data_IF_890522477028
#
_entry.id   IF_890522477028
#
_cell.length_a   1.000
_cell.length_b   1.000
_cell.length_c   1.000
_cell.angle_alpha   90.00
_cell.angle_beta   90.00
_cell.angle_gamma   90.00
#
_symmetry.space_group_name_H-M   'P 1'
#
loop_
_entity.id
_entity.type
_entity.pdbx_description
1 polymer ?
2 polymer ?
3 polymer ?
4 polymer ?
5 polymer ?
6 water ?
#
# COMPACT_ATOMS: atom_id res chain seq x y z
N UNK A 9 30.63 -12.40 -2.57
CA UNK A 9 31.54 -12.37 -3.76
C UNK A 9 31.23 -11.16 -4.64
N UNK A 10 32.27 -10.58 -5.31
CA UNK A 10 32.22 -9.41 -6.20
C UNK A 10 30.90 -9.00 -6.87
N UNK A 11 30.84 -7.73 -7.27
CA UNK A 11 29.67 -7.11 -7.91
C UNK A 11 28.79 -7.97 -8.84
N UNK A 12 28.97 -7.78 -10.16
CA UNK A 12 28.24 -8.49 -11.21
C UNK A 12 28.56 -7.70 -12.48
N UNK A 13 28.97 -8.38 -13.54
CA UNK A 13 29.31 -7.67 -14.78
C UNK A 13 29.28 -8.46 -16.08
N UNK A 14 28.14 -9.04 -16.41
CA UNK A 14 28.02 -9.82 -17.64
C UNK A 14 26.72 -9.60 -18.39
N UNK A 15 25.67 -9.19 -17.69
CA UNK A 15 24.39 -8.96 -18.31
C UNK A 15 23.57 -8.07 -17.40
N UNK A 16 24.17 -6.91 -17.15
CA UNK A 16 23.61 -5.88 -16.29
C UNK A 16 22.17 -5.54 -16.61
N UNK A 17 21.75 -5.76 -17.86
CA UNK A 17 20.36 -5.47 -18.15
C UNK A 17 19.53 -6.51 -17.43
N UNK A 18 19.74 -7.77 -17.81
CA UNK A 18 19.00 -8.89 -17.20
C UNK A 18 19.13 -8.83 -15.70
N UNK A 19 20.32 -8.49 -15.22
CA UNK A 19 20.52 -8.36 -13.80
C UNK A 19 19.44 -7.47 -13.17
N UNK A 20 19.29 -6.26 -13.72
CA UNK A 20 18.29 -5.32 -13.23
C UNK A 20 16.94 -6.00 -13.45
N UNK A 21 16.77 -6.60 -14.63
CA UNK A 21 15.52 -7.28 -14.95
C UNK A 21 15.07 -8.10 -13.75
N UNK A 22 15.98 -9.00 -13.35
CA UNK A 22 15.79 -9.92 -12.22
C UNK A 22 15.65 -9.18 -10.89
N UNK A 23 16.60 -8.28 -10.66
CA UNK A 23 16.63 -7.44 -9.46
C UNK A 23 15.31 -6.70 -9.32
N UNK A 24 14.67 -6.36 -10.44
CA UNK A 24 13.38 -5.66 -10.45
C UNK A 24 12.23 -6.60 -10.17
N UNK A 25 12.35 -7.83 -10.66
CA UNK A 25 11.31 -8.81 -10.44
C UNK A 25 11.22 -9.24 -8.97
N UNK A 26 12.36 -9.34 -8.29
CA UNK A 26 12.29 -9.71 -6.90
C UNK A 26 11.47 -8.66 -6.18
N UNK A 27 11.74 -7.39 -6.48
CA UNK A 27 11.02 -6.30 -5.84
C UNK A 27 9.56 -6.39 -6.16
N UNK A 28 9.24 -6.90 -7.35
CA UNK A 28 7.84 -7.02 -7.71
C UNK A 28 7.17 -7.95 -6.73
N UNK A 29 7.80 -9.10 -6.46
CA UNK A 29 7.23 -10.07 -5.52
C UNK A 29 7.16 -9.55 -4.11
N UNK A 30 8.20 -8.88 -3.65
CA UNK A 30 8.14 -8.32 -2.31
C UNK A 30 6.89 -7.43 -2.25
N UNK A 31 6.49 -6.87 -3.39
CA UNK A 31 5.30 -6.00 -3.43
C UNK A 31 3.97 -6.73 -3.57
N UNK A 32 3.98 -7.94 -4.14
CA UNK A 32 2.74 -8.72 -4.26
C UNK A 32 2.33 -9.04 -2.85
N UNK A 33 3.34 -9.19 -2.00
CA UNK A 33 3.14 -9.51 -0.60
C UNK A 33 2.61 -8.28 0.13
N UNK A 34 3.21 -7.13 -0.15
CA UNK A 34 2.80 -5.88 0.50
C UNK A 34 1.39 -5.46 0.11
N UNK A 35 1.03 -5.64 -1.16
CA UNK A 35 -0.29 -5.28 -1.65
C UNK A 35 -1.29 -6.20 -0.95
N UNK A 36 -0.91 -7.47 -0.86
CA UNK A 36 -1.71 -8.51 -0.22
C UNK A 36 -1.97 -8.10 1.23
N UNK A 37 -0.89 -7.94 1.97
CA UNK A 37 -0.97 -7.55 3.37
C UNK A 37 -1.77 -6.28 3.56
N UNK A 38 -1.60 -5.31 2.67
CA UNK A 38 -2.35 -4.07 2.80
C UNK A 38 -3.83 -4.37 2.59
N UNK A 39 -4.12 -5.56 2.07
CA UNK A 39 -5.52 -5.93 1.86
C UNK A 39 -6.08 -6.54 3.14
N UNK A 40 -5.33 -7.46 3.73
CA UNK A 40 -5.77 -8.05 4.98
C UNK A 40 -5.98 -6.91 5.97
N UNK A 41 -5.16 -5.87 5.81
CA UNK A 41 -5.23 -4.68 6.66
C UNK A 41 -6.40 -3.77 6.32
N UNK A 42 -6.85 -3.79 5.06
CA UNK A 42 -7.96 -2.94 4.67
C UNK A 42 -9.25 -3.52 5.22
N UNK A 43 -9.29 -4.85 5.34
CA UNK A 43 -10.46 -5.52 5.88
C UNK A 43 -10.48 -5.31 7.38
N UNK A 44 -9.38 -5.68 8.06
CA UNK A 44 -9.31 -5.50 9.51
C UNK A 44 -9.72 -4.09 9.85
N UNK A 45 -9.11 -3.13 9.18
CA UNK A 45 -9.41 -1.73 9.41
C UNK A 45 -10.82 -1.38 8.95
N UNK A 46 -11.67 -2.39 8.80
CA UNK A 46 -13.05 -2.16 8.41
C UNK A 46 -13.83 -2.52 9.67
N UNK A 47 -13.48 -3.66 10.26
CA UNK A 47 -14.10 -4.16 11.49
C UNK A 47 -13.81 -3.17 12.60
N UNK A 48 -12.88 -2.26 12.36
CA UNK A 48 -12.56 -1.28 13.37
C UNK A 48 -13.42 -0.03 13.20
N UNK A 49 -13.70 0.37 11.97
CA UNK A 49 -14.53 1.54 11.78
C UNK A 49 -15.95 1.20 12.14
N UNK A 50 -16.18 -0.09 12.43
CA UNK A 50 -17.50 -0.56 12.81
C UNK A 50 -17.56 -0.58 14.33
N UNK A 51 -16.94 -1.58 14.92
CA UNK A 51 -16.89 -1.72 16.37
C UNK A 51 -16.51 -0.40 17.03
N UNK A 52 -15.79 0.45 16.31
CA UNK A 52 -15.44 1.75 16.84
C UNK A 52 -16.77 2.43 17.09
N UNK A 53 -17.45 2.75 15.98
CA UNK A 53 -18.74 3.38 16.05
C UNK A 53 -19.72 2.49 16.81
N UNK A 54 -19.43 1.18 16.84
CA UNK A 54 -20.28 0.23 17.54
C UNK A 54 -19.99 0.25 19.04
N UNK A 55 -19.01 1.05 19.44
CA UNK A 55 -18.66 1.18 20.84
C UNK A 55 -18.74 2.66 21.18
N UNK A 56 -18.73 3.48 20.12
CA UNK A 56 -18.85 4.93 20.25
C UNK A 56 -20.30 5.13 20.66
N UNK A 57 -21.07 4.06 20.52
CA UNK A 57 -22.47 4.07 20.90
C UNK A 57 -22.64 3.24 22.16
N UNK A 58 -21.85 2.17 22.29
CA UNK A 58 -21.92 1.32 23.46
C UNK A 58 -21.67 2.12 24.73
N UNK A 59 -21.06 3.29 24.55
CA UNK A 59 -20.76 4.20 25.65
C UNK A 59 -21.84 5.27 25.71
N UNK A 60 -22.19 5.82 24.55
CA UNK A 60 -23.23 6.84 24.47
C UNK A 60 -24.53 6.26 24.99
N UNK A 61 -24.43 5.09 25.60
CA UNK A 61 -25.58 4.39 26.16
C UNK A 61 -25.34 4.17 27.65
N UNK A 62 -24.07 3.98 28.02
CA UNK A 62 -23.69 3.77 29.41
C UNK A 62 -23.62 5.15 30.07
N UNK A 63 -23.83 6.19 29.26
CA UNK A 63 -23.79 7.56 29.74
C UNK A 63 -25.18 7.93 30.24
N UNK A 64 -26.14 7.96 29.33
CA UNK A 64 -27.53 8.30 29.69
C UNK A 64 -28.00 7.43 30.84
N UNK A 65 -27.40 6.24 30.97
CA UNK A 65 -27.74 5.30 32.02
C UNK A 65 -27.04 5.69 33.33
N UNK A 66 -26.49 6.90 33.34
CA UNK A 66 -25.78 7.43 34.49
C UNK A 66 -26.29 8.85 34.72
N UNK A 67 -26.51 9.59 33.63
CA UNK A 67 -27.03 10.94 33.76
C UNK A 67 -28.45 10.83 34.28
N UNK A 68 -29.12 9.75 33.88
CA UNK A 68 -30.48 9.46 34.28
C UNK A 68 -30.44 8.70 35.59
N UNK A 69 -29.47 7.77 35.70
CA UNK A 69 -29.32 7.00 36.92
C UNK A 69 -28.99 7.99 38.03
N UNK A 70 -27.96 8.80 37.81
CA UNK A 70 -27.56 9.82 38.78
C UNK A 70 -28.76 10.67 39.12
N UNK A 71 -29.14 11.53 38.18
CA UNK A 71 -30.27 12.45 38.33
C UNK A 71 -31.44 11.82 39.11
N UNK A 72 -31.68 10.52 38.92
CA UNK A 72 -32.78 9.83 39.59
C UNK A 72 -32.53 9.64 41.09
N UNK A 73 -32.09 8.46 41.49
CA UNK A 73 -31.85 8.20 42.92
C UNK A 73 -30.73 7.21 43.20
N UNK A 74 -31.05 5.91 43.11
CA UNK A 74 -30.09 4.83 43.34
C UNK A 74 -29.53 4.79 44.76
N UNK B 1 27.28 -1.31 -61.50
CA UNK B 1 28.18 -0.17 -61.85
C UNK B 1 28.32 0.84 -60.74
N UNK B 2 27.19 1.31 -60.24
CA UNK B 2 27.15 2.29 -59.15
C UNK B 2 27.64 1.66 -57.84
N UNK B 3 27.52 0.34 -57.75
CA UNK B 3 27.95 -0.41 -56.58
C UNK B 3 27.79 -1.91 -56.84
N UNK B 4 26.60 -2.28 -57.32
CA UNK B 4 26.27 -3.67 -57.64
C UNK B 4 26.42 -4.68 -56.50
N UNK B 5 27.50 -5.45 -56.52
CA UNK B 5 27.74 -6.45 -55.48
C UNK B 5 28.01 -5.85 -54.12
N UNK B 6 28.51 -4.61 -54.10
CA UNK B 6 28.78 -3.93 -52.85
C UNK B 6 27.51 -3.67 -52.09
N UNK B 7 26.58 -2.96 -52.75
CA UNK B 7 25.28 -2.63 -52.15
C UNK B 7 24.52 -3.91 -51.85
N UNK B 8 25.13 -5.04 -52.22
CA UNK B 8 24.51 -6.35 -51.98
C UNK B 8 24.75 -6.76 -50.55
N UNK B 9 25.94 -6.50 -50.03
CA UNK B 9 26.23 -6.87 -48.65
C UNK B 9 26.01 -5.69 -47.72
N UNK B 10 26.03 -4.48 -48.25
CA UNK B 10 25.79 -3.30 -47.44
C UNK B 10 24.40 -3.47 -46.83
N UNK B 11 23.70 -4.50 -47.28
CA UNK B 11 22.37 -4.81 -46.79
C UNK B 11 22.46 -6.00 -45.86
N UNK B 12 23.29 -6.97 -46.22
CA UNK B 12 23.47 -8.16 -45.40
C UNK B 12 23.85 -7.72 -43.98
N UNK B 13 24.77 -6.75 -43.89
CA UNK B 13 25.20 -6.23 -42.60
C UNK B 13 24.06 -5.41 -41.95
N UNK B 14 23.26 -4.74 -42.77
CA UNK B 14 22.14 -3.94 -42.26
C UNK B 14 21.18 -4.86 -41.53
N UNK B 15 20.72 -5.89 -42.24
CA UNK B 15 19.78 -6.86 -41.66
C UNK B 15 20.30 -7.44 -40.33
N UNK B 16 21.62 -7.51 -40.18
CA UNK B 16 22.25 -8.02 -38.97
C UNK B 16 22.07 -7.02 -37.84
N UNK B 17 22.55 -5.81 -38.11
CA UNK B 17 22.47 -4.70 -37.18
C UNK B 17 21.02 -4.48 -36.74
N UNK B 18 20.08 -4.59 -37.67
CA UNK B 18 18.69 -4.42 -37.27
C UNK B 18 18.30 -5.61 -36.37
N UNK B 19 18.93 -6.76 -36.60
CA UNK B 19 18.65 -7.97 -35.81
C UNK B 19 19.25 -7.84 -34.43
N UNK B 20 20.44 -7.24 -34.37
CA UNK B 20 21.07 -7.03 -33.08
C UNK B 20 20.18 -6.03 -32.36
N UNK B 21 19.80 -4.98 -33.09
CA UNK B 21 18.98 -3.92 -32.57
C UNK B 21 17.65 -4.34 -31.99
N UNK B 22 16.79 -4.99 -32.76
CA UNK B 22 15.48 -5.41 -32.21
C UNK B 22 15.70 -6.34 -31.01
N UNK B 23 16.83 -7.04 -31.01
CA UNK B 23 17.22 -7.97 -29.96
C UNK B 23 17.29 -7.22 -28.64
N UNK B 24 18.23 -6.27 -28.60
CA UNK B 24 18.45 -5.40 -27.45
C UNK B 24 17.11 -4.79 -27.09
N UNK B 25 16.39 -4.36 -28.11
CA UNK B 25 15.09 -3.76 -27.89
C UNK B 25 14.20 -4.58 -26.98
N UNK B 26 13.99 -5.85 -27.34
CA UNK B 26 13.14 -6.78 -26.58
C UNK B 26 13.55 -6.91 -25.11
N UNK B 27 14.85 -6.88 -24.83
CA UNK B 27 15.32 -6.96 -23.46
C UNK B 27 14.77 -5.75 -22.72
N UNK B 28 15.12 -4.57 -23.22
CA UNK B 28 14.69 -3.28 -22.67
C UNK B 28 13.18 -3.22 -22.51
N UNK B 29 12.46 -3.60 -23.56
CA UNK B 29 11.01 -3.58 -23.53
C UNK B 29 10.52 -4.52 -22.42
N UNK B 30 11.21 -5.64 -22.24
CA UNK B 30 10.87 -6.62 -21.22
C UNK B 30 11.07 -6.01 -19.84
N UNK B 31 12.18 -5.30 -19.68
CA UNK B 31 12.45 -4.65 -18.41
C UNK B 31 11.34 -3.64 -18.15
N UNK B 32 10.98 -2.89 -19.19
CA UNK B 32 9.96 -1.86 -19.08
C UNK B 32 8.57 -2.37 -18.70
N UNK B 33 8.27 -3.62 -19.02
CA UNK B 33 6.97 -4.15 -18.66
C UNK B 33 6.97 -4.51 -17.16
N UNK B 34 8.08 -5.06 -16.70
CA UNK B 34 8.17 -5.41 -15.29
C UNK B 34 8.14 -4.13 -14.50
N UNK B 35 8.77 -3.08 -15.02
CA UNK B 35 8.75 -1.83 -14.31
C UNK B 35 7.35 -1.20 -14.28
N UNK B 36 6.57 -1.32 -15.35
CA UNK B 36 5.22 -0.77 -15.30
C UNK B 36 4.56 -1.44 -14.12
N UNK B 37 4.75 -2.75 -14.02
CA UNK B 37 4.15 -3.54 -12.95
C UNK B 37 4.59 -3.06 -11.55
N UNK B 38 5.89 -3.02 -11.31
CA UNK B 38 6.37 -2.56 -10.01
C UNK B 38 5.74 -1.19 -9.75
N UNK B 39 5.67 -0.37 -10.80
CA UNK B 39 5.08 0.96 -10.70
C UNK B 39 3.60 0.89 -10.32
N UNK B 40 2.82 0.11 -11.06
CA UNK B 40 1.40 -0.01 -10.75
C UNK B 40 1.14 -0.39 -9.30
N UNK B 41 1.92 -1.34 -8.76
CA UNK B 41 1.75 -1.78 -7.38
C UNK B 41 2.11 -0.70 -6.39
N UNK B 42 3.19 0.02 -6.66
CA UNK B 42 3.59 1.10 -5.77
C UNK B 42 2.50 2.15 -5.72
N UNK B 43 1.89 2.46 -6.85
CA UNK B 43 0.85 3.46 -6.89
C UNK B 43 -0.42 3.02 -6.18
N UNK B 44 -0.66 1.71 -6.09
CA UNK B 44 -1.86 1.20 -5.43
C UNK B 44 -1.74 1.20 -3.92
N UNK B 45 -0.53 1.01 -3.43
CA UNK B 45 -0.26 1.01 -2.00
C UNK B 45 -0.56 2.40 -1.48
N UNK B 46 -0.09 3.41 -2.19
CA UNK B 46 -0.28 4.80 -1.82
C UNK B 46 -1.72 5.30 -1.92
N UNK B 47 -2.56 4.62 -2.70
CA UNK B 47 -3.94 5.05 -2.80
C UNK B 47 -4.72 4.24 -1.78
N UNK B 48 -4.21 3.04 -1.50
CA UNK B 48 -4.82 2.17 -0.51
C UNK B 48 -4.53 2.74 0.87
N UNK B 49 -3.27 2.79 1.24
CA UNK B 49 -2.90 3.32 2.54
C UNK B 49 -3.46 4.72 2.76
N UNK B 50 -3.91 5.37 1.68
CA UNK B 50 -4.47 6.71 1.79
C UNK B 50 -5.98 6.64 1.99
N UNK B 51 -6.56 5.46 1.78
CA UNK B 51 -8.00 5.25 1.94
C UNK B 51 -8.20 4.90 3.40
N UNK B 52 -7.52 3.82 3.77
CA UNK B 52 -7.52 3.30 5.12
C UNK B 52 -7.06 4.45 6.01
N UNK B 53 -6.70 5.55 5.38
CA UNK B 53 -6.28 6.72 6.10
C UNK B 53 -7.52 7.34 6.71
N UNK B 54 -8.54 7.55 5.89
CA UNK B 54 -9.79 8.12 6.36
C UNK B 54 -10.47 7.18 7.35
N UNK B 55 -10.21 5.89 7.23
CA UNK B 55 -10.78 4.92 8.15
C UNK B 55 -10.02 4.91 9.48
N UNK B 56 -8.96 5.70 9.55
CA UNK B 56 -8.17 5.80 10.77
C UNK B 56 -8.33 7.22 11.30
N UNK B 57 -8.99 8.06 10.51
CA UNK B 57 -9.24 9.43 10.89
C UNK B 57 -10.60 9.50 11.57
N UNK B 58 -11.57 8.81 10.97
CA UNK B 58 -12.92 8.75 11.49
C UNK B 58 -12.87 7.82 12.70
N UNK B 59 -12.19 6.69 12.54
CA UNK B 59 -12.07 5.72 13.63
C UNK B 59 -11.37 6.41 14.80
N UNK B 60 -10.92 7.64 14.57
CA UNK B 60 -10.26 8.44 15.59
C UNK B 60 -11.33 9.28 16.30
N UNK B 61 -11.86 10.26 15.57
CA UNK B 61 -12.91 11.15 16.07
C UNK B 61 -13.94 10.38 16.89
N UNK B 62 -14.28 9.18 16.42
CA UNK B 62 -15.26 8.35 17.09
C UNK B 62 -14.76 7.68 18.37
N UNK B 63 -13.44 7.51 18.50
CA UNK B 63 -12.94 6.95 19.74
C UNK B 63 -12.59 8.17 20.57
N UNK B 64 -12.64 9.33 19.90
CA UNK B 64 -12.39 10.63 20.52
C UNK B 64 -13.73 11.05 21.08
N UNK B 65 -14.37 10.08 21.73
CA UNK B 65 -15.68 10.26 22.34
C UNK B 65 -16.00 8.94 23.03
N UNK B 66 -15.87 7.84 22.30
CA UNK B 66 -16.14 6.52 22.84
C UNK B 66 -15.71 6.37 24.30
N UNK B 67 -14.42 6.55 24.57
CA UNK B 67 -13.95 6.44 25.94
C UNK B 67 -14.28 7.74 26.67
N UNK B 68 -14.38 8.82 25.91
CA UNK B 68 -14.71 10.13 26.47
C UNK B 68 -16.13 10.06 27.07
N UNK B 69 -16.89 9.06 26.66
CA UNK B 69 -18.25 8.86 27.16
C UNK B 69 -18.13 8.04 28.43
N UNK B 70 -17.46 6.91 28.35
CA UNK B 70 -17.28 6.06 29.53
C UNK B 70 -16.38 6.82 30.51
N UNK B 71 -16.27 8.11 30.28
CA UNK B 71 -15.47 9.01 31.11
C UNK B 71 -16.44 10.02 31.72
N UNK B 72 -17.25 10.65 30.87
CA UNK B 72 -18.25 11.63 31.29
C UNK B 72 -19.27 10.93 32.18
N UNK B 73 -19.45 9.63 31.94
CA UNK B 73 -20.38 8.81 32.70
C UNK B 73 -19.61 7.86 33.62
N UNK B 74 -18.29 8.05 33.66
CA UNK B 74 -17.43 7.22 34.50
C UNK B 74 -17.71 7.66 35.94
N UNK B 75 -17.64 8.96 36.15
CA UNK B 75 -17.88 9.56 37.46
C UNK B 75 -19.35 9.42 37.87
N UNK B 76 -20.27 9.67 36.95
CA UNK B 76 -21.70 9.58 37.23
C UNK B 76 -22.12 8.30 37.93
N UNK B 77 -21.25 7.31 37.97
CA UNK B 77 -21.57 6.06 38.65
C UNK B 77 -21.01 6.09 40.07
N UNK B 78 -20.56 7.28 40.49
CA UNK B 78 -19.99 7.48 41.82
C UNK B 78 -21.08 7.46 42.88
N UNK B 79 -22.32 7.67 42.44
CA UNK B 79 -23.48 7.65 43.33
C UNK B 79 -23.65 6.25 43.91
N UNK B 80 -22.55 5.53 44.03
CA UNK B 80 -22.54 4.18 44.60
C UNK B 80 -22.49 4.41 46.10
N UNK B 81 -22.47 5.69 46.45
CA UNK B 81 -22.43 6.13 47.84
C UNK B 81 -23.85 6.55 48.23
N UNK B 82 -24.33 7.58 47.53
CA UNK B 82 -25.66 8.14 47.76
C UNK B 82 -26.75 7.07 47.90
N UNK C 8 19.28 1.93 -51.19
CA UNK C 8 18.19 1.50 -52.11
C UNK C 8 16.87 1.47 -51.35
N UNK C 9 15.77 1.15 -52.02
CA UNK C 9 14.47 1.08 -51.35
C UNK C 9 14.45 -0.28 -50.63
N UNK C 10 15.65 -0.82 -50.43
CA UNK C 10 15.87 -2.09 -49.74
C UNK C 10 16.79 -1.83 -48.55
N UNK C 11 17.92 -1.17 -48.80
CA UNK C 11 18.88 -0.83 -47.74
C UNK C 11 18.42 0.34 -46.89
N UNK C 12 17.72 1.29 -47.52
CA UNK C 12 17.23 2.48 -46.82
C UNK C 12 16.05 2.17 -45.90
N UNK C 13 15.17 1.28 -46.34
CA UNK C 13 14.04 0.94 -45.49
C UNK C 13 14.61 0.27 -44.23
N UNK C 14 15.59 -0.60 -44.43
CA UNK C 14 16.22 -1.29 -43.31
C UNK C 14 16.89 -0.29 -42.38
N UNK C 15 17.64 0.65 -42.94
CA UNK C 15 18.32 1.64 -42.12
C UNK C 15 17.31 2.50 -41.36
N UNK C 16 16.06 2.53 -41.83
CA UNK C 16 15.01 3.29 -41.15
C UNK C 16 14.49 2.51 -39.97
N UNK C 17 14.26 1.21 -40.18
CA UNK C 17 13.80 0.38 -39.08
C UNK C 17 14.89 0.42 -38.02
N UNK C 18 16.14 0.42 -38.45
CA UNK C 18 17.28 0.50 -37.53
C UNK C 18 17.20 1.74 -36.64
N UNK C 19 16.62 2.82 -37.15
CA UNK C 19 16.50 4.06 -36.38
C UNK C 19 15.18 4.26 -35.63
N UNK C 20 14.08 3.68 -36.12
CA UNK C 20 12.81 3.82 -35.41
C UNK C 20 12.83 2.87 -34.21
N UNK C 21 13.58 1.78 -34.31
CA UNK C 21 13.68 0.85 -33.19
C UNK C 21 14.63 1.44 -32.16
N UNK C 22 15.77 2.00 -32.59
CA UNK C 22 16.64 2.59 -31.59
C UNK C 22 15.94 3.70 -30.85
N UNK C 23 15.03 4.38 -31.54
CA UNK C 23 14.31 5.49 -30.92
C UNK C 23 13.26 4.93 -29.98
N UNK C 24 12.77 3.74 -30.29
CA UNK C 24 11.79 3.10 -29.45
C UNK C 24 12.47 2.72 -28.14
N UNK C 25 13.72 2.29 -28.24
CA UNK C 25 14.48 1.92 -27.07
C UNK C 25 14.77 3.14 -26.22
N UNK C 26 15.42 4.15 -26.80
CA UNK C 26 15.72 5.36 -26.04
C UNK C 26 14.44 5.90 -25.41
N UNK C 27 13.29 5.74 -26.07
CA UNK C 27 12.04 6.23 -25.49
C UNK C 27 11.61 5.37 -24.32
N UNK C 28 11.96 4.08 -24.41
CA UNK C 28 11.61 3.08 -23.41
C UNK C 28 12.35 3.31 -22.10
N UNK C 29 13.63 3.61 -22.21
CA UNK C 29 14.46 3.86 -21.05
C UNK C 29 13.95 5.11 -20.36
N UNK C 30 13.47 6.04 -21.16
CA UNK C 30 12.98 7.30 -20.64
C UNK C 30 11.74 7.11 -19.79
N UNK C 31 10.75 6.35 -20.29
CA UNK C 31 9.53 6.11 -19.52
C UNK C 31 9.90 5.30 -18.27
N UNK C 32 10.77 4.31 -18.47
CA UNK C 32 11.24 3.46 -17.37
C UNK C 32 11.66 4.34 -16.21
N UNK C 33 12.63 5.20 -16.51
CA UNK C 33 13.14 6.16 -15.56
C UNK C 33 12.04 7.03 -14.93
N UNK C 34 11.10 7.50 -15.76
CA UNK C 34 9.99 8.31 -15.24
C UNK C 34 9.17 7.45 -14.27
N UNK C 35 8.84 6.25 -14.71
CA UNK C 35 8.05 5.29 -13.94
C UNK C 35 8.68 4.97 -12.57
N UNK C 36 10.01 4.96 -12.51
CA UNK C 36 10.70 4.69 -11.26
C UNK C 36 10.62 5.88 -10.32
N UNK C 37 10.64 7.09 -10.87
CA UNK C 37 10.56 8.26 -10.02
C UNK C 37 9.14 8.35 -9.45
N UNK C 38 8.14 8.13 -10.28
CA UNK C 38 6.77 8.15 -9.78
C UNK C 38 6.70 7.03 -8.74
N UNK C 39 7.31 5.90 -9.06
CA UNK C 39 7.31 4.77 -8.14
C UNK C 39 7.97 5.13 -6.82
N UNK C 40 8.95 6.02 -6.87
CA UNK C 40 9.67 6.45 -5.66
C UNK C 40 8.92 7.54 -4.89
N UNK C 41 8.14 8.37 -5.58
CA UNK C 41 7.39 9.43 -4.90
C UNK C 41 6.20 8.81 -4.18
N UNK C 42 5.72 7.67 -4.66
CA UNK C 42 4.58 7.03 -4.01
C UNK C 42 5.04 6.24 -2.80
N UNK C 43 6.29 5.79 -2.82
CA UNK C 43 6.81 5.04 -1.70
C UNK C 43 7.11 5.98 -0.55
N UNK C 44 7.45 7.24 -0.87
CA UNK C 44 7.74 8.21 0.15
C UNK C 44 6.43 8.49 0.85
N UNK C 45 5.52 9.19 0.17
CA UNK C 45 4.24 9.53 0.75
C UNK C 45 3.54 8.34 1.35
N UNK C 46 3.80 7.16 0.83
CA UNK C 46 3.16 5.99 1.42
C UNK C 46 3.77 5.81 2.80
N UNK C 47 5.09 5.67 2.85
CA UNK C 47 5.79 5.48 4.11
C UNK C 47 5.53 6.59 5.11
N UNK C 48 5.15 7.76 4.61
CA UNK C 48 4.84 8.90 5.48
C UNK C 48 3.47 8.70 6.12
N UNK C 49 2.52 8.17 5.33
CA UNK C 49 1.17 7.91 5.82
C UNK C 49 1.22 6.77 6.86
N UNK C 50 1.78 5.64 6.45
CA UNK C 50 1.93 4.46 7.31
C UNK C 50 2.57 4.84 8.65
N UNK C 51 3.24 6.01 8.64
CA UNK C 51 3.92 6.57 9.81
C UNK C 51 2.98 7.31 10.75
N UNK C 52 2.37 8.38 10.26
CA UNK C 52 1.45 9.16 11.07
C UNK C 52 0.27 8.29 11.50
N UNK C 53 -0.07 7.32 10.66
CA UNK C 53 -1.19 6.43 10.95
C UNK C 53 -0.78 5.34 11.91
N UNK C 54 0.51 5.01 11.92
CA UNK C 54 1.01 3.99 12.81
C UNK C 54 1.11 4.59 14.19
N UNK C 55 0.89 5.90 14.25
CA UNK C 55 0.94 6.68 15.49
C UNK C 55 -0.47 6.75 16.03
N UNK C 56 -1.42 7.12 15.17
CA UNK C 56 -2.83 7.18 15.57
C UNK C 56 -3.21 5.79 16.12
N UNK C 57 -2.88 4.74 15.36
CA UNK C 57 -3.17 3.37 15.78
C UNK C 57 -2.60 3.05 17.16
N UNK C 58 -1.95 4.01 17.79
CA UNK C 58 -1.40 3.79 19.11
C UNK C 58 -2.28 4.47 20.13
N UNK C 59 -2.85 5.60 19.73
CA UNK C 59 -3.74 6.35 20.58
C UNK C 59 -5.05 5.55 20.64
N UNK C 60 -5.49 5.08 19.47
CA UNK C 60 -6.70 4.29 19.43
C UNK C 60 -6.54 3.28 20.55
N UNK C 61 -5.40 2.59 20.57
CA UNK C 61 -5.14 1.60 21.59
C UNK C 61 -5.05 2.28 22.95
N UNK C 62 -4.40 3.43 23.00
CA UNK C 62 -4.27 4.17 24.25
C UNK C 62 -5.65 4.49 24.81
N UNK C 63 -6.51 5.09 23.97
CA UNK C 63 -7.87 5.43 24.38
C UNK C 63 -8.66 4.21 24.82
N UNK C 64 -8.59 3.14 24.02
CA UNK C 64 -9.29 1.90 24.33
C UNK C 64 -8.51 1.15 25.41
N UNK C 65 -7.73 1.90 26.18
CA UNK C 65 -6.95 1.36 27.29
C UNK C 65 -7.56 2.02 28.52
N UNK C 66 -7.91 3.30 28.37
CA UNK C 66 -8.53 4.06 29.45
C UNK C 66 -10.00 3.65 29.48
N UNK C 67 -10.50 3.16 28.35
CA UNK C 67 -11.88 2.72 28.25
C UNK C 67 -12.02 1.50 29.14
N UNK C 68 -11.08 0.56 29.01
CA UNK C 68 -11.10 -0.65 29.82
C UNK C 68 -10.72 -0.29 31.26
N UNK C 69 -10.03 0.84 31.44
CA UNK C 69 -9.64 1.29 32.77
C UNK C 69 -10.89 1.85 33.46
N UNK C 70 -11.45 2.91 32.89
CA UNK C 70 -12.68 3.53 33.38
C UNK C 70 -13.81 2.55 33.08
N UNK C 71 -13.69 1.34 33.59
CA UNK C 71 -14.69 0.30 33.32
C UNK C 71 -14.72 -0.75 34.43
N UNK C 72 -13.61 -1.44 34.63
CA UNK C 72 -13.53 -2.45 35.66
C UNK C 72 -13.70 -1.76 37.01
N UNK C 73 -13.88 -0.45 36.97
CA UNK C 73 -14.08 0.37 38.16
C UNK C 73 -15.58 0.42 38.43
N UNK C 74 -16.36 0.70 37.38
CA UNK C 74 -17.82 0.74 37.51
C UNK C 74 -18.29 -0.66 37.88
N UNK C 75 -17.34 -1.59 37.96
CA UNK C 75 -17.63 -2.98 38.32
C UNK C 75 -17.93 -3.03 39.82
N UNK C 76 -17.98 -1.84 40.41
CA UNK C 76 -18.31 -1.69 41.82
C UNK C 76 -19.83 -1.75 41.92
N UNK C 77 -20.45 -2.12 40.79
CA UNK C 77 -21.90 -2.24 40.69
C UNK C 77 -22.39 -3.33 41.62
N UNK C 78 -21.47 -3.85 42.45
CA UNK C 78 -21.80 -4.89 43.42
C UNK C 78 -22.70 -4.24 44.47
N UNK C 79 -23.34 -3.15 44.06
CA UNK C 79 -24.26 -2.39 44.88
C UNK C 79 -25.60 -3.13 44.96
N UNK C 80 -26.35 -3.09 43.86
CA UNK C 80 -27.64 -3.75 43.82
C UNK C 80 -27.66 -5.18 44.33
N UNK D 11 24.98 -8.15 -23.05
CA UNK D 11 24.08 -7.09 -22.58
C UNK D 11 24.60 -6.42 -21.31
N UNK D 12 25.92 -6.49 -21.12
CA UNK D 12 26.60 -5.90 -19.97
C UNK D 12 27.99 -5.38 -20.28
N UNK D 13 28.69 -5.00 -19.22
CA UNK D 13 30.01 -4.38 -19.34
C UNK D 13 29.51 -2.99 -19.76
N UNK D 14 28.25 -2.76 -19.42
CA UNK D 14 27.52 -1.55 -19.73
C UNK D 14 26.13 -2.08 -20.02
N UNK D 15 25.10 -1.63 -19.29
CA UNK D 15 23.76 -2.13 -19.53
C UNK D 15 23.33 -2.11 -20.99
N UNK D 16 23.81 -1.14 -21.75
CA UNK D 16 23.43 -1.01 -23.15
C UNK D 16 24.51 -1.37 -24.17
N UNK D 17 24.23 -2.39 -24.98
CA UNK D 17 25.18 -2.88 -25.99
C UNK D 17 25.24 -1.96 -27.22
N UNK D 18 26.33 -1.22 -27.30
CA UNK D 18 26.55 -0.30 -28.39
C UNK D 18 26.52 -0.99 -29.75
N UNK D 19 25.44 -0.81 -30.51
CA UNK D 19 25.35 -1.40 -31.84
C UNK D 19 25.79 -0.33 -32.85
N UNK D 20 25.09 0.79 -32.89
CA UNK D 20 25.45 1.90 -33.79
C UNK D 20 25.97 2.93 -32.78
N UNK D 21 27.25 3.30 -32.81
CA UNK D 21 27.76 4.19 -31.76
C UNK D 21 27.26 5.64 -31.57
N UNK D 22 25.97 5.79 -31.26
CA UNK D 22 25.36 7.11 -31.07
C UNK D 22 25.44 7.72 -29.68
N UNK D 23 24.54 8.67 -29.46
CA UNK D 23 24.39 9.37 -28.22
C UNK D 23 23.03 8.83 -27.82
N UNK D 24 22.37 8.22 -28.81
CA UNK D 24 21.07 7.64 -28.56
C UNK D 24 21.29 6.58 -27.49
N UNK D 25 22.41 5.85 -27.58
CA UNK D 25 22.71 4.84 -26.55
C UNK D 25 23.30 5.47 -25.31
N UNK D 26 24.31 6.32 -25.46
CA UNK D 26 24.91 7.00 -24.31
C UNK D 26 23.77 7.39 -23.37
N UNK D 27 22.68 7.86 -23.99
CA UNK D 27 21.47 8.28 -23.30
C UNK D 27 20.87 7.14 -22.53
N UNK D 28 20.70 6.03 -23.25
CA UNK D 28 20.11 4.82 -22.69
C UNK D 28 20.97 4.37 -21.51
N UNK D 29 22.28 4.34 -21.72
CA UNK D 29 23.21 3.92 -20.67
C UNK D 29 22.96 4.66 -19.36
N UNK D 30 22.96 5.98 -19.42
CA UNK D 30 22.77 6.84 -18.28
C UNK D 30 21.43 6.63 -17.59
N UNK D 31 20.41 6.30 -18.36
CA UNK D 31 19.13 6.10 -17.73
C UNK D 31 19.13 4.76 -17.07
N UNK D 32 19.92 3.85 -17.63
CA UNK D 32 20.04 2.50 -17.09
C UNK D 32 20.85 2.58 -15.83
N UNK D 33 22.06 3.11 -15.92
CA UNK D 33 22.87 3.24 -14.74
C UNK D 33 22.07 3.87 -13.63
N UNK D 34 21.00 4.55 -14.00
CA UNK D 34 20.18 5.27 -13.04
C UNK D 34 18.89 4.55 -12.64
N UNK D 35 18.24 3.89 -13.59
CA UNK D 35 17.02 3.14 -13.32
C UNK D 35 17.40 2.02 -12.36
N UNK D 36 18.50 1.35 -12.67
CA UNK D 36 18.97 0.26 -11.85
C UNK D 36 19.41 0.78 -10.48
N UNK D 37 20.14 1.88 -10.49
CA UNK D 37 20.66 2.49 -9.28
C UNK D 37 19.57 3.21 -8.45
N UNK D 38 18.31 2.91 -8.76
CA UNK D 38 17.15 3.49 -8.07
C UNK D 38 16.19 2.38 -7.71
N UNK D 39 16.52 1.17 -8.12
CA UNK D 39 15.65 0.02 -7.88
C UNK D 39 16.01 -0.76 -6.64
N UNK D 40 17.29 -0.89 -6.36
CA UNK D 40 17.69 -1.59 -5.16
C UNK D 40 17.20 -0.71 -4.02
N UNK D 41 16.85 0.51 -4.40
CA UNK D 41 16.36 1.55 -3.51
C UNK D 41 14.87 1.32 -3.24
N UNK D 42 14.11 1.03 -4.29
CA UNK D 42 12.69 0.77 -4.10
C UNK D 42 12.56 -0.49 -3.27
N UNK D 43 13.59 -1.33 -3.29
CA UNK D 43 13.55 -2.54 -2.51
C UNK D 43 13.43 -2.20 -1.03
N UNK D 44 14.43 -1.53 -0.48
CA UNK D 44 14.40 -1.15 0.93
C UNK D 44 13.03 -0.64 1.31
N UNK D 45 12.44 0.19 0.46
CA UNK D 45 11.11 0.73 0.73
C UNK D 45 10.08 -0.40 0.74
N UNK D 46 10.17 -1.29 -0.24
CA UNK D 46 9.26 -2.42 -0.32
C UNK D 46 9.38 -3.30 0.93
N UNK D 47 10.61 -3.51 1.39
CA UNK D 47 10.83 -4.30 2.60
C UNK D 47 10.31 -3.51 3.81
N UNK D 48 10.64 -2.23 3.89
CA UNK D 48 10.16 -1.42 5.01
C UNK D 48 8.65 -1.55 5.09
N UNK D 49 7.94 -0.75 4.29
CA UNK D 49 6.48 -0.78 4.27
C UNK D 49 5.93 -2.18 4.47
N UNK D 50 6.53 -3.16 3.78
CA UNK D 50 6.10 -4.53 3.90
C UNK D 50 6.08 -4.98 5.35
N UNK D 51 7.16 -4.68 6.07
CA UNK D 51 7.24 -5.05 7.47
C UNK D 51 6.23 -4.22 8.28
N UNK D 52 6.17 -2.91 8.02
CA UNK D 52 5.21 -2.05 8.74
C UNK D 52 3.77 -2.48 8.54
N UNK D 53 3.42 -2.83 7.31
CA UNK D 53 2.07 -3.29 7.02
C UNK D 53 1.74 -4.36 8.06
N UNK D 54 2.58 -5.40 8.10
CA UNK D 54 2.39 -6.49 9.05
C UNK D 54 2.26 -6.08 10.50
N UNK D 55 3.08 -5.13 10.95
CA UNK D 55 3.02 -4.66 12.33
C UNK D 55 1.70 -3.96 12.61
N UNK D 56 1.46 -2.86 11.90
CA UNK D 56 0.22 -2.11 12.08
C UNK D 56 -0.93 -3.11 12.04
N UNK D 57 -0.76 -4.18 11.28
CA UNK D 57 -1.78 -5.22 11.15
C UNK D 57 -2.02 -5.94 12.46
N UNK D 58 -1.10 -6.85 12.81
CA UNK D 58 -1.23 -7.61 14.05
C UNK D 58 -1.55 -6.70 15.23
N UNK D 59 -1.09 -5.45 15.15
CA UNK D 59 -1.32 -4.46 16.22
C UNK D 59 -2.75 -3.91 16.14
N UNK D 60 -3.40 -4.07 14.98
CA UNK D 60 -4.76 -3.60 14.82
C UNK D 60 -5.70 -4.68 15.36
N UNK D 61 -5.21 -5.92 15.35
CA UNK D 61 -6.00 -7.01 15.87
C UNK D 61 -6.12 -6.79 17.36
N UNK D 62 -4.98 -6.55 18.01
CA UNK D 62 -4.99 -6.30 19.45
C UNK D 62 -6.09 -5.29 19.71
N UNK D 63 -6.10 -4.21 18.92
CA UNK D 63 -7.13 -3.19 19.05
C UNK D 63 -8.48 -3.89 19.03
N UNK D 64 -8.61 -4.87 18.13
CA UNK D 64 -9.85 -5.65 17.99
C UNK D 64 -10.17 -6.44 19.26
N UNK D 65 -9.38 -7.48 19.53
CA UNK D 65 -9.59 -8.32 20.71
C UNK D 65 -9.95 -7.46 21.92
N UNK D 66 -9.14 -6.45 22.19
CA UNK D 66 -9.39 -5.56 23.32
C UNK D 66 -10.68 -4.74 23.20
N UNK D 67 -10.92 -4.14 22.03
CA UNK D 67 -12.14 -3.34 21.81
C UNK D 67 -13.39 -4.21 21.79
N UNK D 68 -13.21 -5.52 21.96
CA UNK D 68 -14.32 -6.47 21.97
C UNK D 68 -14.76 -6.67 23.41
N UNK D 69 -13.80 -6.63 24.33
CA UNK D 69 -14.08 -6.79 25.75
C UNK D 69 -14.64 -5.46 26.26
N UNK D 70 -14.35 -4.39 25.53
CA UNK D 70 -14.85 -3.08 25.90
C UNK D 70 -16.32 -3.06 25.51
N UNK D 71 -16.72 -4.10 24.78
CA UNK D 71 -18.11 -4.23 24.34
C UNK D 71 -18.88 -4.97 25.43
N UNK D 72 -18.35 -6.11 25.87
CA UNK D 72 -18.98 -6.92 26.91
C UNK D 72 -18.92 -6.20 28.26
N UNK D 73 -18.63 -4.90 28.19
CA UNK D 73 -18.53 -4.06 29.36
C UNK D 73 -19.48 -2.88 29.15
N UNK D 74 -19.18 -2.04 28.17
CA UNK D 74 -20.02 -0.87 27.88
C UNK D 74 -21.47 -1.26 27.58
N UNK D 75 -21.74 -2.57 27.52
CA UNK D 75 -23.08 -3.07 27.26
C UNK D 75 -23.57 -4.00 28.35
N UNK D 76 -22.86 -5.11 28.58
CA UNK D 76 -23.27 -6.07 29.60
C UNK D 76 -23.37 -5.47 30.99
N UNK D 77 -22.52 -4.50 31.29
CA UNK D 77 -22.56 -3.84 32.59
C UNK D 77 -23.62 -2.74 32.54
N UNK D 78 -24.03 -2.37 31.33
CA UNK D 78 -25.07 -1.35 31.18
C UNK D 78 -26.43 -1.99 31.41
N UNK D 79 -26.44 -3.32 31.45
CA UNK D 79 -27.66 -4.07 31.70
C UNK D 79 -28.05 -3.71 33.13
N UNK D 80 -27.06 -3.70 34.01
CA UNK D 80 -27.26 -3.36 35.41
C UNK D 80 -27.77 -1.91 35.55
N UNK D 81 -27.45 -1.08 34.56
CA UNK D 81 -27.89 0.31 34.56
C UNK D 81 -29.37 0.35 34.23
N UNK D 82 -29.85 -0.73 33.61
CA UNK D 82 -31.25 -0.86 33.24
C UNK D 82 -32.00 -1.56 34.38
N UNK D 83 -31.29 -2.46 35.07
CA UNK D 83 -31.86 -3.20 36.19
C UNK D 83 -32.08 -2.26 37.38
N UNK D 84 -30.98 -1.84 38.01
CA UNK D 84 -31.04 -0.94 39.15
C UNK D 84 -32.06 0.18 38.92
N UNK D 85 -31.73 1.13 38.07
CA UNK D 85 -32.62 2.25 37.77
C UNK D 85 -33.74 1.83 36.82
N UNK E 30 -30.17 -1.01 13.65
CA UNK E 30 -29.88 -1.51 12.28
C UNK E 30 -29.53 -0.36 11.35
N UNK E 31 -29.96 0.85 11.70
CA UNK E 31 -29.68 2.04 10.89
C UNK E 31 -28.18 2.17 10.65
N UNK E 32 -27.40 1.78 11.66
CA UNK E 32 -25.94 1.85 11.57
C UNK E 32 -25.38 0.63 10.84
N UNK E 33 -25.86 -0.57 11.20
CA UNK E 33 -25.40 -1.81 10.58
C UNK E 33 -25.72 -1.83 9.08
N UNK E 34 -26.42 -0.79 8.62
CA UNK E 34 -26.78 -0.66 7.21
C UNK E 34 -25.60 -0.03 6.47
N UNK E 35 -25.20 1.15 6.91
CA UNK E 35 -24.07 1.84 6.30
C UNK E 35 -22.84 0.96 6.46
N UNK E 36 -22.82 0.20 7.55
CA UNK E 36 -21.70 -0.69 7.87
C UNK E 36 -21.50 -1.82 6.85
N UNK E 37 -22.59 -2.45 6.43
CA UNK E 37 -22.52 -3.52 5.46
C UNK E 37 -22.58 -2.99 4.04
N UNK E 38 -23.15 -1.80 3.88
CA UNK E 38 -23.27 -1.14 2.58
C UNK E 38 -21.92 -0.58 2.18
N UNK E 39 -21.10 -0.28 3.18
CA UNK E 39 -19.76 0.26 2.94
C UNK E 39 -18.83 -0.90 2.62
N UNK E 40 -18.77 -1.87 3.53
CA UNK E 40 -17.92 -3.04 3.34
C UNK E 40 -18.08 -3.59 1.93
N UNK E 41 -19.27 -3.40 1.34
CA UNK E 41 -19.52 -3.87 0.00
C UNK E 41 -18.53 -3.28 -0.97
N UNK E 42 -18.64 -1.97 -1.18
CA UNK E 42 -17.74 -1.26 -2.09
C UNK E 42 -16.28 -1.48 -1.73
N UNK E 43 -16.04 -1.81 -0.46
CA UNK E 43 -14.70 -2.07 0.01
C UNK E 43 -14.26 -3.38 -0.64
N UNK E 44 -15.19 -4.32 -0.76
CA UNK E 44 -14.95 -5.63 -1.38
C UNK E 44 -14.88 -5.48 -2.89
N UNK E 45 -15.56 -4.46 -3.42
CA UNK E 45 -15.56 -4.20 -4.85
C UNK E 45 -14.15 -3.72 -5.22
N UNK E 46 -13.49 -3.07 -4.27
CA UNK E 46 -12.13 -2.57 -4.49
C UNK E 46 -11.13 -3.67 -4.15
N UNK E 47 -11.44 -4.51 -3.18
CA UNK E 47 -10.55 -5.59 -2.80
C UNK E 47 -10.32 -6.53 -3.98
N UNK E 48 -11.40 -7.14 -4.48
CA UNK E 48 -11.31 -8.07 -5.60
C UNK E 48 -10.64 -7.39 -6.79
N UNK E 49 -11.27 -6.33 -7.30
CA UNK E 49 -10.72 -5.61 -8.44
C UNK E 49 -9.20 -5.48 -8.34
N UNK E 50 -8.69 -5.24 -7.14
CA UNK E 50 -7.25 -5.10 -6.94
C UNK E 50 -6.61 -6.49 -6.85
N UNK E 51 -7.20 -7.34 -6.02
CA UNK E 51 -6.70 -8.69 -5.79
C UNK E 51 -6.55 -9.49 -7.09
N UNK E 52 -7.51 -9.33 -7.99
CA UNK E 52 -7.46 -10.02 -9.28
C UNK E 52 -6.45 -9.36 -10.21
N UNK E 53 -6.46 -8.03 -10.24
CA UNK E 53 -5.55 -7.24 -11.07
C UNK E 53 -4.13 -7.77 -11.00
N UNK E 54 -3.75 -8.35 -9.86
CA UNK E 54 -2.40 -8.87 -9.70
C UNK E 54 -2.31 -10.38 -9.62
N UNK E 55 -3.44 -11.04 -9.37
CA UNK E 55 -3.43 -12.49 -9.31
C UNK E 55 -3.17 -13.08 -7.93
N UNK E 56 -4.15 -12.91 -7.05
CA UNK E 56 -4.04 -13.42 -5.70
C UNK E 56 -5.12 -14.49 -5.47
N UNK E 57 -5.72 -14.53 -4.28
CA UNK E 57 -6.75 -15.53 -4.01
C UNK E 57 -7.61 -15.18 -2.81
#
# INVERSE_FOLDING_TARGET
>A
PGPPQGPPQPVQQSKRLQQTQAQVEEVVDIMRVNVDKVLERDSKISELDDRADALQAGASQFEASAGKLKRKFWWKNCKM
>B
GKSASGIIMETQQAKQTLADIEARHADIMKLETSIRELHDMFMDMAMLVESQGEMIDRIEYNVEAAVDYIETAKVDTKKAVKYQSKAR
>C
NGEVEVPKTELEEIQQQCNQVTDDSLESTRRMLNMCEESKEAGIRTLVMLDEQGEQLDRIEEGLDQINQDMKDAEKNLEGMEK
>D
VTVGDQNGMGPSSGYVTRITNDAREDDMENNMKEVSSMIGNLRNMAIDMGNEIGSQNRQVDRIQQKAESNESRIDEANKKATKLLKN
>E
GKSASGEKEGNENAEEEAAAIEEARREAEERRKEKHRKMEEEREEMRQTIRDKYGLKKKVKEEPEAEADLDEGRVGRKK
#
